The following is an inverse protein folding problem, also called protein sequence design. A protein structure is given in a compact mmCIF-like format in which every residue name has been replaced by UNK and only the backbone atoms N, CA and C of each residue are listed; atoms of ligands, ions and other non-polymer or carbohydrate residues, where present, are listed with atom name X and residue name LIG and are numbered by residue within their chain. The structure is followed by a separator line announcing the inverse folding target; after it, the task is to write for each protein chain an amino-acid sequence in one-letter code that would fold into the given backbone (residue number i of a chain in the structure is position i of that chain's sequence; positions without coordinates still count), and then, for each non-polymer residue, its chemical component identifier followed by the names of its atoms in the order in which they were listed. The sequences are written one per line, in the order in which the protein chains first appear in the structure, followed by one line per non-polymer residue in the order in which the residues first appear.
data_IF_143937221653
#
_entry.id   IF_143937221653
#
_cell.length_a   1.000
_cell.length_b   1.000
_cell.length_c   1.000
_cell.angle_alpha   90.00
_cell.angle_beta   90.00
_cell.angle_gamma   90.00
#
_symmetry.space_group_name_H-M   'P 1'
#
loop_
_entity.id
_entity.type
_entity.pdbx_description
1 polymer ?
#
# COMPACT_ATOMS: atom_id res chain seq x y z
N UNK A 1 30.15 -24.07 37.91
CA UNK A 1 29.14 -23.83 36.88
C UNK A 1 29.83 -22.31 36.29
N UNK A 2 30.51 -22.36 35.10
CA UNK A 2 30.76 -21.38 34.04
C UNK A 2 29.38 -20.36 33.85
N UNK A 3 29.61 -19.35 33.19
CA UNK A 3 28.42 -18.28 32.65
C UNK A 3 29.13 -18.79 31.13
N UNK A 4 27.85 -19.34 30.61
CA UNK A 4 28.36 -19.24 28.97
C UNK A 4 28.15 -17.50 28.27
N UNK A 5 28.89 -17.75 27.92
CA UNK A 5 29.21 -16.03 27.29
C UNK A 5 28.28 -15.79 26.19
N UNK A 6 27.25 -15.25 26.26
CA UNK A 6 26.21 -15.45 24.79
C UNK A 6 27.06 -14.01 23.94
N UNK A 7 27.73 -14.22 23.24
CA UNK A 7 28.70 -13.17 22.85
C UNK A 7 27.63 -13.90 21.29
N UNK A 8 26.83 -13.45 20.31
CA UNK A 8 26.29 -13.54 19.27
C UNK A 8 25.13 -12.55 19.21
N UNK A 9 24.97 -11.29 19.43
CA UNK A 9 24.39 -10.53 18.61
C UNK A 9 24.09 -10.35 17.28
N UNK A 10 24.42 -10.94 16.48
CA UNK A 10 24.43 -10.42 15.14
C UNK A 10 23.94 -9.82 13.84
N UNK A 11 24.97 -8.29 14.43
CA UNK A 11 24.01 -7.66 13.47
C UNK A 11 23.78 -7.57 12.48
N UNK A 12 22.29 -7.55 11.91
CA UNK A 12 21.65 -7.67 11.15
C UNK A 12 20.45 -6.87 10.54
N UNK A 13 19.65 -6.14 9.93
CA UNK A 13 21.11 -5.94 8.53
C UNK A 13 20.29 -4.65 8.19
N UNK A 14 20.76 -3.39 8.63
CA UNK A 14 21.36 -1.90 7.77
C UNK A 14 21.20 -2.57 6.20
N UNK A 15 20.21 -1.71 5.81
CA UNK A 15 20.14 -1.60 3.95
C UNK A 15 21.14 -0.19 3.35
N UNK A 16 22.28 -0.87 3.50
CA UNK A 16 23.64 0.18 3.25
C UNK A 16 23.38 0.27 1.60
N UNK A 17 22.94 1.32 1.31
CA UNK A 17 22.65 1.65 -0.29
C UNK A 17 24.01 2.38 -0.64
N UNK A 18 25.10 1.65 -0.40
CA UNK A 18 26.19 2.61 -0.70
C UNK A 18 26.38 3.77 -1.83
N UNK A 19 25.52 3.15 -2.92
CA UNK A 19 25.87 4.15 -4.11
C UNK A 19 24.75 5.31 -4.16
N UNK A 20 23.82 4.95 -2.95
CA UNK A 20 22.66 6.06 -3.34
C UNK A 20 23.77 7.21 -2.36
N UNK A 21 24.00 6.49 -1.07
CA UNK A 21 25.03 7.21 -0.04
C UNK A 21 26.24 7.82 -0.55
N UNK A 22 27.11 7.10 -1.61
CA UNK A 22 28.08 7.69 -2.02
C UNK A 22 27.95 8.89 -3.65
N UNK A 23 26.45 8.65 -4.21
CA UNK A 23 26.36 9.90 -4.98
C UNK A 23 25.99 11.08 -3.77
N UNK A 24 25.08 11.12 -2.89
CA UNK A 24 24.69 12.26 -1.89
C UNK A 24 26.00 12.86 -1.56
N UNK A 25 27.07 12.07 -0.81
CA UNK A 25 27.91 12.30 -0.38
C UNK A 25 29.35 13.12 -1.61
N UNK A 26 29.28 12.52 -2.42
CA UNK A 26 29.77 13.65 -3.75
C UNK A 26 29.48 14.85 -4.08
N UNK A 27 28.33 14.73 -3.97
CA UNK A 27 26.99 15.99 -4.26
C UNK A 27 27.06 16.94 -3.09
N UNK A 28 26.74 16.32 -2.09
CA UNK A 28 26.78 17.32 -1.04
C UNK A 28 28.63 17.82 -0.90
N UNK A 29 29.99 17.05 -0.84
CA UNK A 29 30.66 17.69 -0.67
C UNK A 29 31.33 19.11 -1.34
N UNK A 30 30.77 18.88 -3.40
CA UNK A 30 30.80 19.89 -4.06
C UNK A 30 30.38 21.05 -3.40
N UNK A 31 28.93 20.73 -2.75
CA UNK A 31 28.27 21.95 -2.31
C UNK A 31 28.86 22.24 -1.09
N UNK A 32 29.52 22.09 -0.38
CA UNK A 32 30.04 22.52 0.91
C UNK A 32 32.06 22.67 1.38
N UNK A 33 31.78 22.69 -0.08
CA UNK A 33 33.38 22.71 -0.25
C UNK A 33 33.85 24.14 -0.42
N UNK A 34 34.86 24.56 0.32
CA UNK A 34 35.53 25.93 0.61
C UNK A 34 36.50 26.26 -0.60
N UNK A 35 36.15 25.47 -1.56
CA UNK A 35 37.17 25.74 -2.76
C UNK A 35 35.73 27.08 -3.56
N UNK A 36 36.27 28.01 -3.85
CA UNK A 36 35.66 29.12 -4.48
C UNK A 36 35.37 28.60 -5.78
N UNK A 37 35.42 27.72 -6.86
CA UNK A 37 35.59 27.38 -7.84
C UNK A 37 34.90 26.07 -7.68
N UNK A 38 34.24 25.50 -9.12
CA UNK A 38 33.61 26.50 -10.13
C UNK A 38 32.39 27.79 -9.33
N UNK A 39 32.25 28.50 -10.12
CA UNK A 39 31.32 29.49 -9.92
C UNK A 39 29.85 29.06 -10.41
N UNK A 40 29.34 28.92 -9.28
CA UNK A 40 27.74 28.38 -9.75
C UNK A 40 27.08 29.55 -10.54
N UNK A 41 26.12 29.58 -11.90
CA UNK A 41 25.41 30.84 -12.03
C UNK A 41 24.66 31.33 -11.11
N UNK A 42 24.06 32.57 -11.66
CA UNK A 42 23.40 33.38 -10.63
C UNK A 42 21.86 32.47 -10.49
N UNK A 43 21.31 32.38 -9.03
CA UNK A 43 20.25 31.67 -8.63
C UNK A 43 19.09 32.65 -9.18
N UNK A 44 19.39 33.61 -9.53
CA UNK A 44 17.78 35.00 -9.71
C UNK A 44 17.51 35.35 -11.36
N UNK A 45 18.54 35.25 -11.49
CA UNK A 45 19.15 35.83 -13.24
C UNK A 45 19.92 34.82 -14.52
N UNK A 46 20.36 33.59 -13.60
CA UNK A 46 20.91 33.02 -14.74
C UNK A 46 22.43 32.84 -15.29
N UNK A 47 22.67 34.59 -14.51
CA UNK A 47 23.90 35.06 -15.28
C UNK A 47 25.02 34.07 -15.13
N UNK A 48 26.47 33.99 -15.68
CA UNK A 48 27.37 33.91 -15.37
C UNK A 48 28.68 34.59 -15.00
N UNK A 49 28.54 35.88 -14.84
CA UNK A 49 29.04 37.50 -13.89
C UNK A 49 28.99 37.10 -13.05
N UNK A 50 29.77 36.16 -12.24
CA UNK A 50 29.89 35.97 -10.69
C UNK A 50 31.35 36.36 -10.06
N UNK A 51 31.22 37.10 -9.14
CA UNK A 51 32.32 37.38 -7.75
C UNK A 51 32.48 36.53 -6.81
N UNK A 52 33.34 36.45 -6.33
CA UNK A 52 33.10 35.97 -4.65
C UNK A 52 33.46 36.86 -4.05
N UNK A 53 32.68 36.85 -2.73
CA UNK A 53 32.00 38.44 -1.95
C UNK A 53 32.27 37.48 -0.70
N UNK A 54 33.42 36.74 -0.27
CA UNK A 54 34.08 36.51 1.07
C UNK A 54 33.57 35.02 1.31
N UNK A 55 33.34 34.59 2.46
CA UNK A 55 33.13 33.32 3.38
C UNK A 55 32.12 33.93 4.51
N UNK A 56 30.67 33.04 4.32
CA UNK A 56 30.41 32.80 5.62
C UNK A 56 31.25 32.12 6.56
N UNK A 57 30.70 32.83 7.95
CA UNK A 57 30.85 32.32 8.76
C UNK A 57 30.85 30.88 9.21
N UNK A 58 31.53 30.03 9.94
CA UNK A 58 31.38 28.53 10.09
C UNK A 58 30.25 27.70 9.89
N UNK A 59 29.38 27.55 9.47
CA UNK A 59 27.76 26.92 9.57
C UNK A 59 27.69 25.78 9.32
N UNK A 60 27.92 24.68 10.36
CA UNK A 60 27.47 23.50 10.28
C UNK A 60 29.03 23.13 10.37
N UNK A 61 29.91 23.67 10.84
CA UNK A 61 31.32 23.65 10.85
C UNK A 61 32.36 23.72 9.32
N UNK A 62 31.50 24.39 8.75
CA UNK A 62 31.92 24.27 7.04
C UNK A 62 32.42 25.79 6.82
N UNK A 63 33.43 26.30 6.27
CA UNK A 63 33.67 27.59 5.56
C UNK A 63 32.73 27.89 3.91
N UNK A 64 32.04 28.29 3.98
CA UNK A 64 31.04 28.30 2.81
C UNK A 64 31.39 29.60 1.38
N UNK A 65 32.29 29.24 0.66
CA UNK A 65 31.92 30.80 -0.70
C UNK A 65 30.84 31.73 -0.56
N UNK A 66 30.82 32.79 -0.34
CA UNK A 66 29.84 33.61 -1.11
C UNK A 66 30.08 34.09 -2.11
N UNK A 67 29.16 34.51 -3.03
CA UNK A 67 28.69 34.84 -4.48
C UNK A 67 28.03 35.94 -4.73
N UNK A 68 28.27 36.92 -5.37
CA UNK A 68 27.56 37.96 -5.69
C UNK A 68 27.49 38.09 -7.38
N UNK A 69 26.52 38.30 -8.01
CA UNK A 69 26.05 38.45 -8.95
C UNK A 69 26.50 39.95 -9.76
N UNK A 70 27.09 40.17 -11.23
CA UNK A 70 27.50 41.30 -10.97
C UNK A 70 25.97 42.17 -11.75
N UNK A 71 25.16 41.28 -12.25
CA UNK A 71 24.25 41.70 -13.33
C UNK A 71 23.07 42.06 -12.36
N UNK A 72 23.02 41.55 -11.12
CA UNK A 72 21.35 41.60 -10.26
C UNK A 72 21.59 41.78 -8.99
N UNK A 73 22.80 41.84 -8.94
CA UNK A 73 23.64 42.00 -6.98
C UNK A 73 23.27 40.97 -6.29
N UNK A 74 22.59 40.22 -6.55
CA UNK A 74 22.36 39.00 -5.73
C UNK A 74 23.68 38.47 -4.81
N UNK A 75 23.50 38.17 -3.90
CA UNK A 75 24.34 37.32 -2.78
C UNK A 75 23.51 36.60 -2.79
N UNK A 76 24.44 35.10 -2.92
CA UNK A 76 24.11 33.88 -2.58
C UNK A 76 25.13 32.76 -2.30
N UNK A 77 25.10 31.22 -1.75
CA UNK A 77 25.90 30.45 -1.76
C UNK A 77 25.44 29.09 -2.37
N UNK A 78 26.15 28.08 -2.51
CA UNK A 78 26.00 27.09 -3.32
C UNK A 78 24.69 26.17 -2.64
N UNK A 79 24.56 26.50 -1.52
CA UNK A 79 23.38 25.91 -0.20
C UNK A 79 21.84 26.10 -0.84
N UNK A 80 21.72 27.76 -1.45
CA UNK A 80 20.24 28.18 -1.69
C UNK A 80 20.16 27.00 -2.91
N UNK A 81 18.38 27.12 -2.43
CA UNK A 81 17.36 26.69 -3.52
C UNK A 81 17.96 24.94 -3.18
N UNK A 82 19.14 24.18 -2.01
CA UNK A 82 19.06 22.63 -1.85
C UNK A 82 18.59 22.37 -0.60
N UNK A 83 18.02 21.20 -0.20
CA UNK A 83 17.50 20.80 1.43
C UNK A 83 18.65 21.02 2.68
N UNK A 84 19.53 21.54 1.82
CA UNK A 84 20.76 21.75 2.53
C UNK A 84 21.17 23.77 3.58
N UNK A 85 20.26 23.90 2.86
CA UNK A 85 19.79 25.74 2.72
C UNK A 85 19.08 25.56 4.15
N UNK A 86 20.21 25.79 5.34
CA UNK A 86 20.00 25.70 6.80
C UNK A 86 20.16 24.61 8.01
N UNK A 87 19.49 24.92 8.92
CA UNK A 87 19.45 23.71 10.43
C UNK A 87 20.24 21.90 10.07
N UNK A 88 19.64 21.74 8.64
CA UNK A 88 19.98 20.26 8.30
C UNK A 88 21.69 20.05 8.15
N UNK A 89 22.36 21.19 7.46
CA UNK A 89 23.89 21.38 6.90
C UNK A 89 24.55 20.36 8.29
N UNK A 90 24.69 20.78 9.35
CA UNK A 90 25.24 20.37 10.69
C UNK A 90 25.34 18.90 11.11
N UNK A 91 23.98 18.28 10.49
CA UNK A 91 23.51 16.79 10.93
C UNK A 91 23.65 16.35 9.67
N UNK A 92 23.89 16.83 8.76
CA UNK A 92 23.68 15.33 6.84
C UNK A 92 24.52 14.40 6.99
N UNK A 93 25.84 14.43 8.23
CA UNK A 93 26.74 13.14 8.09
C UNK A 93 25.92 12.02 9.14
N UNK A 94 24.54 12.33 9.75
CA UNK A 94 23.81 11.45 10.17
C UNK A 94 22.51 11.68 9.37
N UNK A 95 22.21 12.48 8.95
CA UNK A 95 20.98 12.58 7.92
C UNK A 95 21.15 11.73 6.57
N UNK A 96 22.16 11.51 5.95
CA UNK A 96 22.45 10.55 4.22
C UNK A 96 22.52 9.58 4.59
N UNK A 97 23.07 8.90 5.68
CA UNK A 97 23.11 7.38 5.79
C UNK A 97 21.95 6.79 6.59
N UNK A 98 20.69 7.17 7.07
CA UNK A 98 19.02 7.37 6.99
C UNK A 98 18.90 7.35 5.93
N UNK A 99 18.52 7.74 5.03
CA UNK A 99 17.75 7.95 3.67
C UNK A 99 17.60 6.49 3.04
N UNK A 100 18.34 5.80 2.91
CA UNK A 100 17.78 4.39 2.38
C UNK A 100 17.33 3.64 3.45
N UNK A 101 17.26 3.72 4.33
CA UNK A 101 16.93 2.83 5.68
C UNK A 101 15.43 2.94 5.77
N UNK A 102 14.52 1.77 6.04
CA UNK A 102 13.22 1.86 5.93
C UNK A 102 12.51 2.04 7.59
N UNK A 103 13.29 3.26 8.24
CA UNK A 103 12.37 3.78 9.15
C UNK A 103 11.47 4.92 9.05
N UNK A 104 10.41 5.15 10.36
CA UNK A 104 9.88 5.78 9.83
C UNK A 104 10.56 7.29 10.70
N UNK A 105 9.82 8.69 10.39
CA UNK A 105 9.82 9.74 10.92
C UNK A 105 10.10 10.02 12.13
N UNK A 106 9.39 9.33 13.09
CA UNK A 106 9.98 9.64 14.62
C UNK A 106 10.82 9.22 15.15
N UNK A 107 11.28 7.78 14.47
CA UNK A 107 12.67 6.93 15.49
C UNK A 107 13.79 8.03 14.59
N UNK A 108 13.76 8.09 13.36
CA UNK A 108 14.46 9.20 12.38
C UNK A 108 14.72 10.31 13.46
N UNK A 109 13.60 11.28 14.03
CA UNK A 109 13.56 12.14 14.71
C UNK A 109 14.53 11.83 15.75
N UNK A 110 14.16 10.73 16.21
CA UNK A 110 14.94 10.94 17.51
C UNK A 110 16.75 10.84 17.40
N UNK A 111 17.15 10.26 16.55
CA UNK A 111 18.78 10.07 15.78
C UNK A 111 18.86 11.36 15.53
N UNK A 112 17.93 12.29 15.03
CA UNK A 112 18.61 13.38 14.28
C UNK A 112 17.95 14.66 15.69
N UNK A 113 17.90 14.15 17.00
CA UNK A 113 17.08 15.35 17.48
C UNK A 113 15.98 16.37 17.21
N UNK A 114 15.01 16.12 16.13
CA UNK A 114 14.20 16.66 15.34
C UNK A 114 12.44 16.20 15.57
N UNK A 115 11.84 17.46 15.46
CA UNK A 115 10.39 16.20 15.36
C UNK A 115 9.68 15.90 14.12
N UNK A 116 9.05 14.54 14.07
CA UNK A 116 8.95 13.83 13.43
C UNK A 116 8.37 14.47 12.04
N UNK A 117 7.11 15.75 11.98
CA UNK A 117 7.34 16.31 11.09
C UNK A 117 8.04 17.08 10.21
N UNK A 118 8.96 17.70 11.13
CA UNK A 118 10.46 18.17 10.31
C UNK A 118 11.49 17.14 9.95
N UNK A 119 11.39 16.22 9.75
CA UNK A 119 11.99 15.06 9.74
C UNK A 119 11.57 14.34 8.24
N UNK A 120 9.78 14.41 8.24
CA UNK A 120 9.17 14.80 7.04
C UNK A 120 9.40 15.38 5.88
N UNK A 121 9.21 17.14 6.34
CA UNK A 121 9.76 17.53 5.02
C UNK A 121 10.82 17.79 4.72
N UNK A 122 11.83 17.45 5.71
CA UNK A 122 13.50 17.34 5.03
C UNK A 122 13.46 15.93 4.14
N UNK A 123 12.84 15.08 4.12
CA UNK A 123 12.72 13.99 3.71
C UNK A 123 11.88 14.10 2.38
N UNK A 124 10.79 14.71 1.84
CA UNK A 124 10.27 15.54 1.39
C UNK A 124 11.35 16.43 0.30
N UNK A 125 11.80 17.65 0.97
CA UNK A 125 12.76 18.31 0.00
C UNK A 125 14.20 17.72 -0.26
N UNK A 126 14.45 16.14 -0.08
CA UNK A 126 15.23 15.70 -0.53
C UNK A 126 15.18 15.36 -1.62
N UNK A 127 13.76 14.47 -1.38
CA UNK A 127 13.17 13.53 -3.10
C UNK A 127 12.68 14.56 -4.18
N UNK A 128 12.67 15.83 -4.07
CA UNK A 128 12.54 16.56 -4.71
C UNK A 128 13.98 17.15 -5.47
N UNK A 129 15.07 17.62 -4.33
CA UNK A 129 16.02 17.75 -4.66
C UNK A 129 16.76 15.99 -5.73
N UNK A 130 16.38 15.05 -5.31
CA UNK A 130 17.21 13.95 -6.12
C UNK A 130 16.25 13.73 -7.39
N UNK A 131 15.28 14.28 -7.74
CA UNK A 131 14.33 14.51 -9.10
C UNK A 131 15.11 15.32 -10.18
N UNK A 132 15.36 16.63 -9.33
CA UNK A 132 16.51 17.67 -10.08
C UNK A 132 17.47 17.44 -10.15
N UNK A 133 18.40 16.52 -9.75
CA UNK A 133 19.90 16.00 -9.95
C UNK A 133 19.80 14.78 -10.95
N UNK A 134 18.53 13.80 -10.87
CA UNK A 134 18.70 12.60 -11.65
C UNK A 134 17.09 12.33 -12.06
N UNK A 135 16.40 13.25 -13.07
CA UNK A 135 15.36 13.31 -13.55
C UNK A 135 14.59 11.56 -13.83
N UNK A 136 15.70 10.50 -13.82
CA UNK A 136 15.14 9.22 -14.34
C UNK A 136 14.61 8.85 -12.97
N UNK A 137 14.94 9.71 -11.80
CA UNK A 137 14.17 9.01 -10.85
C UNK A 137 14.93 7.75 -9.74
N UNK A 138 15.95 7.26 -10.68
CA UNK A 138 16.78 6.31 -10.04
C UNK A 138 17.40 6.06 -8.31
N UNK A 139 17.34 7.41 -7.83
CA UNK A 139 17.79 7.48 -6.95
C UNK A 139 16.99 7.96 -5.62
N UNK A 140 15.93 8.60 -6.10
CA UNK A 140 14.45 8.87 -5.64
C UNK A 140 14.00 7.25 -4.95
N UNK A 141 13.83 6.94 -5.83
CA UNK A 141 13.53 5.37 -5.43
C UNK A 141 14.06 4.69 -4.48
N UNK A 142 15.18 4.89 -4.17
CA UNK A 142 15.99 4.45 -3.34
C UNK A 142 15.75 4.90 -2.10
N UNK A 143 15.07 5.81 -1.89
CA UNK A 143 15.17 6.69 -0.13
C UNK A 143 13.42 5.68 0.62
N UNK A 144 14.03 5.33 1.38
CA UNK A 144 13.29 4.65 2.33
C UNK A 144 13.12 5.20 3.27
N UNK A 145 13.72 6.12 4.36
CA UNK A 145 13.16 7.12 5.12
C UNK A 145 11.77 8.09 4.89
N UNK A 146 11.50 7.62 6.06
CA UNK A 146 9.62 7.74 6.18
C UNK A 146 8.25 7.64 5.50
N UNK A 147 9.21 6.72 4.82
CA UNK A 147 8.73 6.16 3.29
C UNK A 147 7.38 6.01 2.90
N UNK A 148 7.56 5.87 1.43
CA UNK A 148 6.30 6.02 0.37
C UNK A 148 5.43 4.67 0.71
N UNK A 149 4.07 4.62 1.24
CA UNK A 149 2.91 4.20 1.56
C UNK A 149 2.98 2.48 0.95
N UNK A 150 3.45 2.68 -0.39
CA UNK A 150 3.58 1.36 -1.31
C UNK A 150 4.59 0.91 -1.41
N UNK A 151 6.05 1.19 -0.75
CA UNK A 151 7.24 1.19 -0.75
C UNK A 151 7.27 0.12 -0.14
N UNK A 152 6.84 0.00 1.12
CA UNK A 152 7.36 -1.21 2.19
C UNK A 152 6.27 -2.33 1.60
N UNK A 153 7.60 -2.75 1.29
CA UNK A 153 7.34 -3.92 0.38
C UNK A 153 6.49 -5.22 1.76
N UNK A 154 5.25 -5.70 1.29
CA UNK A 154 4.66 -6.86 2.34
C UNK A 154 5.44 -7.53 2.53
N UNK A 155 6.44 -7.66 3.50
CA UNK A 155 7.32 -9.14 4.11
C UNK A 155 6.57 -9.99 4.91
N UNK A 156 6.57 -10.86 4.62
CA UNK A 156 5.62 -12.19 5.18
C UNK A 156 5.49 -12.20 6.72
N UNK A 157 4.81 -11.94 7.46
CA UNK A 157 4.59 -12.32 9.09
C UNK A 157 4.52 -14.19 8.54
N UNK A 158 4.84 -15.08 8.90
CA UNK A 158 4.49 -16.48 9.31
C UNK A 158 3.10 -15.93 10.22
N UNK A 159 2.16 -16.56 9.68
CA UNK A 159 1.23 -16.69 10.60
C UNK A 159 1.03 -18.11 10.87
N UNK A 160 0.80 -18.92 11.66
CA UNK A 160 0.06 -20.31 12.33
C UNK A 160 -0.11 -20.88 10.91
N UNK A 161 0.20 -21.77 10.23
CA UNK A 161 -0.63 -22.03 9.30
C UNK A 161 -1.87 -22.14 9.00
N UNK A 162 -2.96 -22.20 10.58
CA UNK A 162 -4.18 -22.17 9.93
C UNK A 162 -4.48 -20.37 9.28
N UNK A 163 -5.18 -20.26 7.85
CA UNK A 163 -5.44 -19.16 7.48
C UNK A 163 -4.97 -18.31 5.74
N UNK A 164 -3.91 -19.56 6.28
CA UNK A 164 -3.06 -19.11 4.65
C UNK A 164 -3.61 -19.35 3.58
N UNK A 165 -4.61 -20.21 3.53
CA UNK A 165 -5.72 -20.63 2.23
C UNK A 165 -7.37 -19.71 3.21
N UNK A 166 -7.89 -20.28 1.84
CA UNK A 166 -9.63 -19.98 1.67
C UNK A 166 -9.94 -21.32 2.21
N UNK A 167 -11.10 -20.56 2.99
CA UNK A 167 -11.58 -21.70 3.56
C UNK A 167 -12.74 -22.28 3.13
N UNK A 168 -12.91 -23.29 1.67
CA UNK A 168 -13.67 -23.36 0.66
C UNK A 168 -14.77 -23.86 1.48
N UNK A 169 -14.92 -25.02 3.12
CA UNK A 169 -16.24 -25.26 3.59
C UNK A 169 -17.28 -23.92 3.97
N UNK A 170 -16.60 -22.63 4.82
CA UNK A 170 -17.49 -21.51 5.09
C UNK A 170 -17.37 -20.78 3.83
N UNK A 171 -17.07 -20.86 2.60
CA UNK A 171 -17.50 -19.64 1.70
C UNK A 171 -18.45 -20.71 1.19
N UNK A 172 -18.03 -21.87 0.90
CA UNK A 172 -19.46 -22.68 0.06
C UNK A 172 -20.92 -22.40 1.29
N UNK A 173 -20.53 -22.28 2.51
CA UNK A 173 -22.01 -22.31 3.17
C UNK A 173 -22.59 -21.02 3.02
N UNK A 174 -21.63 -19.83 3.42
CA UNK A 174 -22.26 -18.76 3.82
C UNK A 174 -22.78 -18.34 2.01
N UNK A 175 -22.00 -18.77 0.91
CA UNK A 175 -22.66 -18.10 -0.27
C UNK A 175 -24.29 -19.22 -0.43
N UNK A 176 -24.11 -20.83 -0.31
CA UNK A 176 -25.40 -21.06 -0.53
C UNK A 176 -26.38 -20.49 0.39
N UNK A 177 -26.37 -19.66 1.63
CA UNK A 177 -27.73 -19.36 2.20
C UNK A 177 -27.63 -17.86 2.05
N UNK A 178 -26.65 -17.54 1.22
CA UNK A 178 -26.60 -16.06 0.72
C UNK A 178 -27.31 -16.02 -0.26
N UNK A 179 -26.98 -16.87 -1.27
CA UNK A 179 -27.88 -17.01 -2.38
C UNK A 179 -29.59 -16.99 -2.29
N UNK A 180 -30.11 -17.95 -0.81
CA UNK A 180 -30.83 -18.54 -0.25
C UNK A 180 -31.78 -16.93 -0.23
N UNK A 181 -31.21 -16.20 0.63
CA UNK A 181 -32.02 -15.49 1.21
C UNK A 181 -31.93 -13.76 -0.11
N UNK A 182 -31.02 -14.28 -1.25
CA UNK A 182 -31.61 -13.37 -2.14
C UNK A 182 -32.37 -13.84 -3.74
N UNK A 183 -32.98 -15.32 -2.97
CA UNK A 183 -33.78 -15.90 -3.82
C UNK A 183 -35.07 -15.62 -4.57
N UNK A 184 -35.22 -15.72 -5.93
CA UNK A 184 -36.20 -14.91 -6.58
C UNK A 184 -37.31 -16.11 -6.65
N UNK A 185 -36.88 -17.47 -6.39
CA UNK A 185 -38.24 -18.43 -6.62
C UNK A 185 -37.75 -19.49 -5.63
N UNK A 186 -38.66 -20.42 -5.16
CA UNK A 186 -38.65 -21.62 -4.09
C UNK A 186 -39.91 -21.53 -3.42
N UNK A 187 -39.95 -22.32 -2.62
CA UNK A 187 -41.00 -22.31 -1.55
C UNK A 187 -40.78 -20.89 -0.58
N UNK A 188 -41.93 -20.85 -0.19
CA UNK A 188 -42.63 -19.70 1.25
C UNK A 188 -41.73 -20.23 2.09
N UNK A 189 -40.64 -19.34 2.81
CA UNK A 189 -40.03 -19.21 4.35
C UNK A 189 -41.01 -19.75 5.40
N UNK A 190 -40.61 -20.00 5.87
CA UNK A 190 -41.53 -19.39 7.74
C UNK A 190 -41.56 -18.19 7.59
N UNK A 191 -42.21 -17.86 8.49
CA UNK A 191 -42.62 -16.66 9.10
C UNK A 191 -41.75 -15.90 9.60
N UNK A 192 -40.80 -14.59 9.65
CA UNK A 192 -39.57 -14.62 10.26
C UNK A 192 -39.97 -13.81 11.71
N UNK A 193 -41.66 -13.23 11.43
CA UNK A 193 -41.68 -12.84 12.99
C UNK A 193 -42.28 -13.54 14.32
N UNK A 194 -43.16 -14.85 13.58
CA UNK A 194 -43.70 -16.03 14.23
C UNK A 194 -43.19 -17.27 14.33
N UNK A 195 -42.26 -17.52 13.17
CA UNK A 195 -42.05 -19.10 12.80
C UNK A 195 -43.00 -19.97 12.18
N UNK A 196 -43.68 -19.96 12.31
CA UNK A 196 -45.13 -20.32 11.30
C UNK A 196 -44.56 -21.08 9.81
N UNK A 197 -45.10 -22.31 9.19
CA UNK A 197 -45.17 -22.50 8.38
C UNK A 197 -46.51 -22.07 6.72
N UNK A 198 -47.16 -21.47 7.55
CA UNK A 198 -48.30 -21.16 7.36
C UNK A 198 -48.14 -19.54 6.31
N UNK A 199 -47.50 -19.69 5.15
CA UNK A 199 -47.04 -18.66 4.53
C UNK A 199 -47.44 -18.94 3.02
N UNK A 200 -47.39 -17.85 2.59
CA UNK A 200 -47.65 -17.96 1.16
C UNK A 200 -47.18 -16.59 0.17
N UNK A 201 -46.57 -17.06 -1.15
CA UNK A 201 -46.20 -15.54 -1.89
C UNK A 201 -47.04 -15.07 -2.35
N UNK A 202 -47.27 -13.34 -2.46
CA UNK A 202 -48.09 -12.51 -2.56
C UNK A 202 -47.11 -12.65 -4.18
N UNK A 203 -48.71 -11.99 -5.08
CA UNK A 203 -48.13 -11.41 -6.21
C UNK A 203 -47.18 -10.72 -6.62
N UNK A 204 -46.63 -11.07 -7.71
CA UNK A 204 -45.16 -9.94 -8.00
C UNK A 204 -45.74 -8.39 -8.08
N UNK A 205 -44.86 -7.27 -7.64
CA UNK A 205 -45.42 -6.20 -7.49
C UNK A 205 -43.78 -5.10 -8.76
N UNK A 206 -44.51 -4.31 -9.26
CA UNK A 206 -42.98 -3.84 -10.29
C UNK A 206 -42.27 -3.14 -8.95
N UNK A 207 -42.57 -2.30 -7.38
CA UNK A 207 -41.62 -2.00 -7.01
C UNK A 207 -41.18 -2.30 -6.06
N UNK A 208 -41.57 -4.51 -6.07
CA UNK A 208 -40.59 -5.01 -5.20
C UNK A 208 -39.00 -5.69 -5.91
N UNK A 209 -38.55 -5.86 -5.91
CA UNK A 209 -37.15 -6.29 -6.15
C UNK A 209 -36.67 -7.83 -5.71
N UNK A 210 -37.48 -8.14 -4.37
CA UNK A 210 -37.45 -9.61 -4.37
C UNK A 210 -38.95 -9.64 -3.90
N UNK A 211 -39.32 -11.16 -4.01
CA UNK A 211 -40.75 -12.09 -3.14
C UNK A 211 -40.91 -11.46 -2.28
N UNK A 212 -42.51 -11.13 -1.96
CA UNK A 212 -42.84 -10.90 -0.59
C UNK A 212 -43.86 -11.87 -0.41
N UNK A 213 -44.22 -12.26 0.83
CA UNK A 213 -44.42 -13.25 1.56
C UNK A 213 -45.52 -12.65 2.39
N UNK A 214 -46.63 -13.57 2.84
CA UNK A 214 -47.46 -12.87 4.04
C UNK A 214 -47.93 -14.19 4.78
N UNK A 215 -47.42 -14.43 6.09
CA UNK A 215 -47.79 -15.11 7.12
C UNK A 215 -49.42 -15.10 7.61
N UNK A 216 -49.91 -16.22 6.82
CA UNK A 216 -51.83 -16.52 7.54
C UNK A 216 -51.93 -16.19 9.40
N UNK A 217 -50.57 -16.36 9.70
CA UNK A 217 -51.11 -16.75 11.65
C UNK A 217 -51.00 -15.24 11.96
N UNK A 218 -50.20 -14.33 11.73
CA UNK A 218 -49.72 -13.17 12.36
C UNK A 218 -50.03 -12.35 11.41
N UNK A 219 -50.71 -12.51 9.86
CA UNK A 219 -50.97 -11.16 8.82
C UNK A 219 -49.96 -10.41 8.38
N UNK A 220 -48.49 -10.51 9.04
CA UNK A 220 -47.72 -9.75 8.54
C UNK A 220 -46.80 -10.13 6.96
N UNK A 221 -46.46 -9.08 6.16
CA UNK A 221 -45.66 -9.35 5.30
C UNK A 221 -44.20 -8.85 5.16
N UNK A 222 -43.72 -9.79 4.75
CA UNK A 222 -42.18 -10.33 5.20
C UNK A 222 -41.50 -11.04 3.82
N UNK A 223 -39.87 -10.48 3.36
CA UNK A 223 -39.36 -11.39 2.19
C UNK A 223 -37.76 -12.01 2.67
N UNK A 224 -37.45 -13.19 1.96
CA UNK A 224 -36.83 -14.11 2.68
C UNK A 224 -34.94 -13.04 3.18
N UNK A 225 -35.27 -12.05 3.25
CA UNK A 225 -34.10 -10.89 4.48
C UNK A 225 -34.88 -10.65 5.18
N UNK A 226 -35.92 -10.80 5.51
CA UNK A 226 -36.58 -10.00 6.74
C UNK A 226 -36.34 -11.12 8.19
N UNK A 227 -34.98 -10.21 9.08
CA UNK A 227 -34.72 -11.31 10.29
C UNK A 227 -33.20 -11.19 10.25
N UNK A 228 -33.00 -10.94 9.19
CA UNK A 228 -31.09 -11.05 8.55
C UNK A 228 -30.77 -9.38 8.50
N UNK A 229 -29.40 -9.35 9.11
CA UNK A 229 -28.45 -8.48 8.86
C UNK A 229 -28.82 -7.27 7.52
N UNK A 230 -28.88 -8.22 6.44
CA UNK A 230 -29.24 -7.65 5.20
C UNK A 230 -30.63 -7.20 4.54
N UNK A 231 -32.15 -6.79 5.98
CA UNK A 231 -33.28 -6.40 5.48
C UNK A 231 -33.06 -4.98 5.22
N UNK A 232 -32.10 -3.99 5.69
CA UNK A 232 -32.07 -3.38 5.08
C UNK A 232 -30.97 -2.60 4.35
N UNK A 233 -30.13 -3.59 3.64
CA UNK A 233 -29.35 -3.73 2.83
C UNK A 233 -29.76 -2.73 1.29
N UNK A 234 -29.46 -2.06 0.36
CA UNK A 234 -29.47 -1.44 -0.28
C UNK A 234 -29.02 -2.37 -1.54
N UNK A 235 -30.33 -2.89 -2.58
CA UNK A 235 -29.28 -4.07 -3.74
C UNK A 235 -28.56 -3.64 -4.44
N UNK A 236 -28.17 -2.64 -4.73
CA UNK A 236 -26.66 -2.70 -5.32
C UNK A 236 -25.51 -2.50 -4.50
N UNK A 237 -25.91 -3.03 -3.43
CA UNK A 237 -24.54 -3.39 -2.61
C UNK A 237 -24.72 -5.01 -2.50
N UNK A 238 -25.76 -5.31 -2.44
CA UNK A 238 -25.87 -6.89 -2.50
C UNK A 238 -25.13 -7.67 -3.57
N UNK A 239 -25.24 -7.12 -4.83
CA UNK A 239 -23.55 -7.66 -5.67
C UNK A 239 -22.19 -7.77 -5.47
N UNK A 240 -21.96 -6.23 -4.15
CA UNK A 240 -20.60 -6.52 -3.86
C UNK A 240 -20.20 -7.42 -2.38
N UNK A 241 -21.49 -7.67 -1.70
CA UNK A 241 -21.63 -8.87 0.02
C UNK A 241 -20.87 -10.40 -0.75
N UNK A 242 -21.87 -10.23 -2.07
CA UNK A 242 -21.27 -11.86 -2.28
C UNK A 242 -19.74 -12.16 -2.87
N UNK A 243 -18.69 -11.40 -3.55
CA UNK A 243 -18.05 -11.68 -3.68
C UNK A 243 -17.04 -11.69 -2.10
N UNK A 244 -17.50 -10.83 -1.05
CA UNK A 244 -16.59 -10.58 -0.32
C UNK A 244 -16.67 -11.83 0.67
N UNK A 245 -17.16 -12.96 0.73
CA UNK A 245 -17.59 -14.05 1.36
C UNK A 245 -16.20 -14.90 1.40
N UNK A 246 -15.77 -14.95 -0.06
CA UNK A 246 -13.82 -15.70 -0.21
C UNK A 246 -12.85 -15.08 0.94
N UNK A 247 -13.47 -13.77 1.16
CA UNK A 247 -12.32 -12.99 1.95
C UNK A 247 -12.82 -13.33 3.48
N UNK A 248 -13.76 -13.84 3.90
CA UNK A 248 -13.90 -13.48 5.58
C UNK A 248 -12.85 -14.43 6.29
N UNK A 249 -12.82 -15.84 5.33
CA UNK A 249 -11.62 -16.85 6.31
C UNK A 249 -10.22 -16.10 5.93
N UNK A 250 -9.74 -15.29 5.49
CA UNK A 250 -8.10 -15.13 5.08
C UNK A 250 -8.21 -14.18 6.20
N UNK A 251 -6.54 -13.84 6.47
CA UNK A 251 -6.31 -12.86 7.64
C UNK A 251 -5.86 -11.59 7.07
N UNK A 252 -6.90 -10.90 6.09
CA UNK A 252 -6.28 -9.70 5.15
C UNK A 252 -6.65 -8.52 6.29
N UNK A 253 -5.87 -7.43 6.00
CA UNK A 253 -6.45 -6.19 6.31
C UNK A 253 -7.43 -5.19 5.87
N UNK A 254 -8.24 -5.28 6.63
CA UNK A 254 -9.08 -4.19 6.23
C UNK A 254 -8.69 -3.15 4.84
N UNK A 255 -7.56 -2.54 5.20
CA UNK A 255 -6.77 -1.36 4.00
C UNK A 255 -6.65 -2.33 2.32
N UNK A 256 -6.57 -3.88 2.70
CA UNK A 256 -6.29 -4.68 1.81
C UNK A 256 -7.25 -4.51 1.05
N UNK A 257 -8.43 -5.43 1.60
CA UNK A 257 -9.77 -5.55 1.13
C UNK A 257 -10.88 -4.34 0.48
N UNK A 258 -10.24 -3.19 1.32
CA UNK A 258 -10.70 -2.40 0.86
C UNK A 258 -10.07 -1.74 -0.33
N UNK A 259 -9.28 -1.41 -0.76
CA UNK A 259 -8.43 -1.26 -1.92
C UNK A 259 -8.83 -2.14 -3.11
N UNK A 260 -8.86 -3.86 -2.77
CA UNK A 260 -9.79 -5.00 -3.74
C UNK A 260 -10.94 -4.33 -4.30
N UNK A 261 -11.80 -4.34 -3.01
CA UNK A 261 -13.47 -3.66 -3.46
C UNK A 261 -13.67 -1.91 -3.85
N UNK A 262 -12.25 -1.47 -4.41
CA UNK A 262 -12.61 -0.63 -4.32
C UNK A 262 -13.52 0.23 -3.56
N UNK A 263 -13.26 0.56 -1.86
CA UNK A 263 -14.24 0.93 -1.24
C UNK A 263 -13.53 1.37 0.29
N UNK A 264 -14.10 2.07 1.77
CA UNK A 264 -13.68 2.46 2.34
C UNK A 264 -13.17 1.18 3.23
N UNK A 265 -12.53 1.39 4.50
CA UNK A 265 -12.16 0.16 5.39
C UNK A 265 -13.29 0.14 6.59
N UNK A 266 -13.98 1.14 7.25
CA UNK A 266 -14.73 1.45 7.51
C UNK A 266 -16.07 0.55 6.97
N UNK A 267 -16.31 0.55 5.80
CA UNK A 267 -17.48 -0.19 4.74
C UNK A 267 -17.08 -1.73 4.74
N UNK A 268 -15.58 -1.97 4.07
CA UNK A 268 -15.35 -3.44 4.39
C UNK A 268 -15.48 -3.83 5.98
N UNK A 269 -15.00 -2.97 6.96
CA UNK A 269 -15.39 -3.64 8.32
C UNK A 269 -17.18 -3.73 8.68
N UNK A 270 -18.25 -3.25 8.42
CA UNK A 270 -19.07 -2.94 8.69
C UNK A 270 -19.94 -3.87 7.82
N UNK A 271 -19.66 -4.47 7.06
CA UNK A 271 -19.97 -5.51 5.84
C UNK A 271 -19.30 -7.02 6.58
N UNK A 272 -18.73 -7.22 6.77
CA UNK A 272 -17.56 -7.82 7.93
C UNK A 272 -18.65 -8.12 9.13
N UNK A 273 -18.69 -7.75 9.74
CA UNK A 273 -19.74 -7.33 11.06
C UNK A 273 -21.08 -7.81 10.62
N UNK A 274 -21.58 -7.56 9.69
CA UNK A 274 -22.98 -7.81 9.08
C UNK A 274 -22.87 -9.76 8.58
N UNK A 275 -22.05 -10.21 8.10
CA UNK A 275 -21.61 -11.52 8.05
C UNK A 275 -21.38 -12.22 9.22
N UNK A 276 -20.80 -11.52 10.31
CA UNK A 276 -20.52 -12.38 11.29
C UNK A 276 -21.59 -12.79 12.08
N UNK A 277 -22.69 -11.34 11.96
CA UNK A 277 -23.93 -11.35 12.92
C UNK A 277 -25.05 -12.49 12.43
N UNK A 278 -24.85 -12.69 10.88
CA UNK A 278 -25.04 -13.62 10.65
C UNK A 278 -24.85 -14.88 10.64
N UNK A 279 -23.18 -15.01 10.38
CA UNK A 279 -23.09 -16.80 11.07
C UNK A 279 -23.46 -17.09 12.21
N UNK A 280 -23.67 -15.79 13.48
CA UNK A 280 -24.26 -16.26 14.17
C UNK A 280 -25.40 -16.71 14.36
N UNK A 281 -26.50 -16.28 13.99
CA UNK A 281 -27.93 -16.30 13.46
C UNK A 281 -27.72 -17.64 12.88
N UNK A 282 -27.16 -18.06 11.84
CA UNK A 282 -26.81 -19.68 11.58
C UNK A 282 -26.42 -21.02 12.23
N UNK A 283 -25.36 -20.29 13.41
CA UNK A 283 -24.93 -21.45 14.08
C UNK A 283 -24.36 -20.36 15.28
N UNK A 284 -25.80 -20.17 16.45
CA UNK A 284 -25.34 -19.87 17.29
C UNK A 284 -24.22 -20.11 18.62
N UNK A 285 -23.63 -21.09 18.37
CA UNK A 285 -22.00 -21.65 18.88
C UNK A 285 -21.29 -20.77 18.61
N UNK A 286 -21.21 -19.86 17.41
CA UNK A 286 -20.52 -19.15 17.01
C UNK A 286 -19.25 -19.94 16.15
N UNK A 287 -19.53 -21.40 15.89
CA UNK A 287 -18.12 -21.74 14.95
C UNK A 287 -18.42 -21.13 13.55
N UNK A 288 -19.19 -20.48 12.77
CA UNK A 288 -19.02 -19.95 11.86
C UNK A 288 -18.55 -18.87 11.53
N UNK A 289 -18.90 -17.80 12.87
CA UNK A 289 -18.28 -16.56 13.07
C UNK A 289 -16.76 -16.52 13.35
N UNK A 290 -16.33 -17.92 14.75
CA UNK A 290 -14.80 -18.26 14.55
C UNK A 290 -14.02 -18.04 13.94
N UNK A 291 -14.36 -18.47 12.06
CA UNK A 291 -13.31 -18.49 11.14
C UNK A 291 -13.41 -17.36 10.59
N UNK A 292 -13.93 -16.32 10.91
CA UNK A 292 -13.95 -15.32 9.90
C UNK A 292 -12.19 -14.38 10.41
N UNK A 293 -11.32 -14.25 9.83
CA UNK A 293 -10.34 -13.92 9.85
C UNK A 293 -9.62 -12.28 9.34
N UNK A 294 -10.59 -11.99 8.52
CA UNK A 294 -10.47 -10.91 7.83
C UNK A 294 -10.52 -9.50 9.16
N UNK A 295 -9.56 -8.64 8.30
CA UNK A 295 -9.19 -7.51 9.86
C UNK A 295 -7.98 -7.80 10.61
N UNK A 296 -7.34 -8.75 10.29
CA UNK A 296 -6.03 -8.92 10.59
C UNK A 296 -5.01 -7.80 10.95
N UNK A 297 -4.60 -7.71 12.28
CA UNK A 297 -3.91 -6.24 12.99
C UNK A 297 -2.91 -7.38 13.29
N UNK A 298 -1.60 -6.86 13.80
CA UNK A 298 -0.59 -7.30 14.57
C UNK A 298 -1.14 -7.09 16.46
N UNK A 299 -0.77 -8.49 16.87
CA UNK A 299 -1.20 -8.77 17.86
C UNK A 299 0.33 -8.39 18.53
N UNK A 300 0.26 -9.06 20.28
CA UNK A 300 1.26 -8.39 21.20
C UNK A 300 1.79 -9.67 20.74
N UNK A 301 1.68 -11.19 19.91
CA UNK A 301 2.78 -11.84 19.96
C UNK A 301 3.36 -11.16 18.31
N UNK A 302 3.08 -10.85 17.75
CA UNK A 302 3.14 -10.75 16.69
C UNK A 302 4.61 -10.02 16.08
N UNK A 303 5.83 -10.97 15.92
CA UNK A 303 7.53 -10.87 15.89
C UNK A 303 7.59 -9.52 14.77
N UNK A 304 8.36 -8.60 14.95
CA UNK A 304 8.85 -7.96 13.98
C UNK A 304 9.79 -9.00 13.19
N UNK A 305 9.52 -8.52 11.71
CA UNK A 305 10.03 -9.07 10.93
C UNK A 305 11.37 -9.10 10.59
N UNK A 306 12.05 -7.79 11.53
CA UNK A 306 13.61 -7.60 11.21
C UNK A 306 14.15 -7.28 12.45
N UNK A 307 13.65 -7.79 13.63
CA UNK A 307 14.38 -7.32 14.85
C UNK A 307 13.74 -8.80 16.13
N UNK A 308 13.04 -9.00 15.42
CA UNK A 308 12.31 -10.72 16.41
C UNK A 308 11.13 -10.40 17.33
N UNK A 309 11.17 -8.89 17.98
CA UNK A 309 10.74 -8.80 18.83
C UNK A 309 9.18 -8.66 18.92
N UNK A 310 8.16 -9.75 19.90
CA UNK A 310 7.49 -9.67 20.00
C UNK A 310 6.35 -8.44 20.45
N UNK A 311 5.32 -7.95 20.13
CA UNK A 311 4.27 -6.61 20.84
C UNK A 311 4.77 -5.12 20.32
N UNK A 312 5.61 -5.28 19.20
CA UNK A 312 6.39 -3.74 19.16
C UNK A 312 5.35 -3.12 18.06
N UNK A 313 4.26 -3.95 16.99
CA UNK A 313 3.93 -2.99 16.23
C UNK A 313 3.19 -1.58 16.49
N UNK A 314 3.57 -0.75 16.01
CA UNK A 314 2.75 0.36 16.27
C UNK A 314 2.06 1.04 15.13
N UNK A 315 0.68 1.16 14.82
CA UNK A 315 -0.13 1.99 13.65
C UNK A 315 0.81 3.33 13.19
N UNK A 316 1.27 3.26 12.08
CA UNK A 316 1.72 4.22 11.52
C UNK A 316 1.12 4.85 10.41
N UNK A 317 -0.02 5.77 10.75
CA UNK A 317 -1.21 6.54 9.66
C UNK A 317 -2.16 4.72 8.98
N UNK A 318 -2.74 4.88 7.98
CA UNK A 318 -3.96 4.05 7.77
C UNK A 318 -3.20 2.58 7.23
N UNK A 319 -2.03 2.96 6.57
CA UNK A 319 -2.14 2.01 6.18
C UNK A 319 -0.46 0.89 6.17
N UNK A 320 0.29 1.18 7.14
CA UNK A 320 1.60 0.65 7.29
C UNK A 320 1.92 0.87 9.10
N UNK A 321 2.24 -0.54 9.21
CA UNK A 321 3.12 -0.14 11.07
C UNK A 321 4.58 -0.39 10.86
N UNK A 322 4.84 0.09 11.95
CA UNK A 322 6.23 -0.08 12.68
C UNK A 322 6.79 -0.14 13.77
N UNK A 323 8.04 -0.94 14.03
CA UNK A 323 8.52 -1.59 15.11
C UNK A 323 8.76 -0.65 16.32
N UNK A 324 8.48 -0.70 17.26
CA UNK A 324 8.86 0.32 18.36
C UNK A 324 10.61 0.38 18.82
N UNK A 325 10.96 -1.20 18.46
CA UNK A 325 12.16 -2.07 18.94
C UNK A 325 13.03 -1.45 17.94
N UNK A 326 13.20 -1.21 16.48
CA UNK A 326 13.81 -1.28 15.55
C UNK A 326 13.77 -0.29 14.39
N UNK A 327 12.07 0.50 14.96
CA UNK A 327 12.02 1.76 14.17
C UNK A 327 11.49 1.14 12.48
N UNK A 328 11.25 0.21 12.20
CA UNK A 328 11.59 0.13 10.83
C UNK A 328 9.97 -0.41 10.75
N UNK A 329 9.75 0.25 9.43
CA UNK A 329 8.70 0.59 8.75
C UNK A 329 8.12 -1.12 7.99
N UNK A 330 6.68 -2.28 8.27
CA UNK A 330 6.29 -3.33 7.63
C UNK A 330 4.71 -3.11 7.16
N UNK A 331 4.50 -4.04 6.14
CA UNK A 331 3.27 -3.88 5.62
C UNK A 331 2.60 -5.06 6.36
N UNK A 332 1.55 -5.12 6.44
CA UNK A 332 -0.04 -5.97 7.13
C UNK A 332 -0.41 -7.20 5.35
N UNK A 333 -0.54 -6.82 4.15
CA UNK A 333 -0.52 -6.72 3.07
C UNK A 333 0.26 -8.41 2.77
N UNK A 334 -0.66 -9.03 1.96
CA UNK A 334 -0.33 -10.42 1.72
C UNK A 334 -0.46 -10.67 0.15
N UNK A 335 -0.12 -11.08 -0.54
CA UNK A 335 0.26 -11.64 -1.89
C UNK A 335 -1.00 -12.60 -2.06
N UNK A 336 -2.23 -12.75 -2.47
CA UNK A 336 -2.95 -13.50 -2.78
C UNK A 336 -2.73 -14.01 -4.30
N UNK A 337 -2.97 -15.07 -4.28
CA UNK A 337 -3.10 -16.05 -5.41
C UNK A 337 -3.97 -16.77 -5.68
N UNK A 338 -4.96 -17.02 -6.81
CA UNK A 338 -6.09 -18.26 -6.95
C UNK A 338 -5.59 -19.00 -7.80
N UNK A 339 -5.13 -19.95 -6.72
CA UNK A 339 -5.23 -21.73 -7.69
C UNK A 339 -6.65 -22.58 -7.21
N UNK A 340 -6.23 -22.88 -8.38
CA UNK A 340 -7.43 -24.24 -8.59
C UNK A 340 -9.00 -23.61 -7.91
N UNK A 341 -9.29 -22.31 -8.10
CA UNK A 341 -10.50 -22.13 -7.36
C UNK A 341 -10.13 -21.97 -6.07
N UNK A 342 -9.14 -21.34 -5.54
CA UNK A 342 -9.11 -21.31 -3.93
C UNK A 342 -7.86 -20.17 -3.84
N UNK A 343 -8.31 -18.91 -3.38
CA UNK A 343 -7.08 -18.07 -2.44
C UNK A 343 -6.13 -18.78 -1.68
N UNK A 344 -5.09 -18.26 -1.79
CA UNK A 344 -3.95 -18.80 -0.98
C UNK A 344 -2.69 -17.38 -0.52
N UNK A 345 -2.69 -17.32 0.50
CA UNK A 345 -1.47 -16.04 0.75
C UNK A 345 -0.07 -17.33 0.38
N UNK A 346 0.49 -16.68 -0.65
CA UNK A 346 1.72 -16.99 -0.25
C UNK A 346 2.90 -15.99 0.06
N UNK A 347 3.48 -16.46 0.74
CA UNK A 347 4.70 -15.78 1.26
C UNK A 347 5.66 -15.45 0.13
N UNK A 348 6.38 -14.17 0.19
CA UNK A 348 7.45 -14.17 -0.41
C UNK A 348 8.37 -14.29 -0.44
N UNK A 349 8.34 -16.03 -1.10
CA UNK A 349 9.42 -16.81 -1.36
C UNK A 349 10.25 -15.59 -2.37
N UNK A 350 11.80 -15.12 -1.68
CA UNK A 350 13.16 -14.53 -2.17
C UNK A 350 12.75 -15.83 -2.98
N UNK A 351 12.80 -15.86 -4.01
CA UNK A 351 13.35 -16.39 -5.14
C UNK A 351 14.98 -15.94 -5.21
N UNK A 352 15.43 -15.87 -4.68
CA UNK A 352 17.08 -16.00 -5.18
C UNK A 352 17.11 -16.92 -6.36
N UNK A 353 16.70 -16.19 -7.47
CA UNK A 353 17.22 -15.95 -9.06
C UNK A 353 18.69 -16.59 -8.71
N UNK A 354 19.60 -17.57 -8.35
CA UNK A 354 20.72 -17.50 -8.66
C UNK A 354 21.01 -18.31 -9.81
N UNK A 355 21.81 -17.72 -10.50
CA UNK A 355 22.49 -18.97 -12.13
C UNK A 355 21.72 -19.58 -13.06
N UNK A 356 20.93 -18.71 -14.10
CA UNK A 356 21.08 -19.44 -15.35
C UNK A 356 21.73 -20.05 -16.18
N UNK A 357 22.38 -20.73 -15.50
CA UNK A 357 23.03 -22.23 -16.34
C UNK A 357 22.64 -21.80 -17.83
N UNK A 358 23.60 -21.07 -19.11
CA UNK A 358 23.29 -21.18 -20.22
C UNK A 358 23.90 -22.57 -20.66
N UNK A 359 22.44 -23.42 -20.78
CA UNK A 359 23.03 -24.14 -21.93
C UNK A 359 23.28 -24.05 -23.40
N UNK A 360 24.49 -24.76 -24.17
CA UNK A 360 25.15 -24.02 -25.28
C UNK A 360 24.22 -24.23 -26.49
N UNK A 361 24.19 -23.30 -26.94
CA UNK A 361 23.75 -23.81 -28.31
C UNK A 361 24.91 -24.54 -29.29
N UNK A 362 24.27 -25.81 -29.35
CA UNK A 362 25.14 -26.12 -30.63
C UNK A 362 24.71 -25.48 -32.13
N UNK A 363 25.62 -24.92 -32.53
CA UNK A 363 25.13 -24.24 -34.77
C UNK A 363 24.78 -25.62 -35.46
N UNK A 364 23.51 -25.56 -35.80
CA UNK A 364 23.37 -26.81 -36.82
C UNK A 364 23.15 -25.67 -38.29
N UNK A 365 23.70 -24.95 -39.32
CA UNK A 365 23.55 -24.58 -40.41
C UNK A 365 22.63 -25.36 -41.43
N UNK A 366 21.70 -25.02 -41.87
CA UNK A 366 20.74 -25.25 -42.58
C UNK A 366 19.73 -24.37 -43.69
N UNK A 367 20.23 -23.93 -44.68
CA UNK A 367 19.54 -23.46 -45.43
C UNK A 367 18.87 -24.14 -46.85
N UNK A 368 17.88 -23.42 -46.74
CA UNK A 368 16.74 -23.23 -48.29
C UNK A 368 15.20 -22.86 -47.53
N UNK A 369 13.95 -22.54 -48.28
CA UNK A 369 14.29 -21.68 -49.34
C UNK A 369 12.81 -21.00 -49.47
N UNK A 370 12.42 -19.89 -49.65
CA UNK A 370 11.67 -18.89 -50.56
C UNK A 370 9.74 -19.23 -50.39
N UNK A 371 9.59 -18.32 -50.25
CA UNK A 371 7.78 -17.35 -50.95
C UNK A 371 6.89 -17.58 -50.02
N UNK A 372 6.35 -16.28 -50.04
CA UNK A 372 4.92 -16.37 -49.64
C UNK A 372 4.72 -14.56 -49.15
N UNK A 373 4.26 -13.97 -49.05
CA UNK A 373 3.71 -12.21 -49.25
C UNK A 373 2.36 -12.50 -49.55
N UNK A 374 1.40 -11.78 -49.20
CA UNK A 374 0.96 -10.58 -48.46
C UNK A 374 0.00 -10.36 -47.72
N UNK A 375 -0.17 -9.39 -47.00
CA UNK A 375 -1.07 -8.70 -46.20
C UNK A 375 -2.47 -9.15 -45.46
N UNK A 376 -2.91 -8.86 -43.99
CA UNK A 376 -3.34 -7.67 -43.96
C UNK A 376 -2.92 -6.80 -42.22
N UNK A 377 -2.56 -5.39 -42.30
CA UNK A 377 -2.44 -4.84 -42.02
C UNK A 377 -4.09 -3.68 -41.11
N UNK A 378 -4.64 -4.30 -40.20
CA UNK A 378 -5.55 -3.17 -39.92
C UNK A 378 -5.36 -2.50 -38.36
N UNK A 379 -4.66 -0.89 -39.26
CA UNK A 379 -4.74 -0.42 -38.11
C UNK A 379 -6.34 0.54 -37.68
N UNK A 380 -6.66 0.70 -36.83
CA UNK A 380 -7.74 1.45 -36.15
C UNK A 380 -7.07 2.53 -35.89
N UNK A 381 -7.89 3.67 -35.99
CA UNK A 381 -7.70 5.33 -36.10
C UNK A 381 -9.02 5.69 -35.24
N UNK A 382 -8.70 6.19 -34.13
CA UNK A 382 -10.07 7.05 -33.57
C UNK A 382 -10.06 8.34 -33.89
N UNK A 383 -10.76 9.08 -34.83
CA UNK A 383 -11.29 10.05 -35.36
C UNK A 383 -11.87 10.46 -33.83
N UNK A 384 -11.84 11.64 -33.51
CA UNK A 384 -12.40 13.07 -32.82
C UNK A 384 -13.06 13.50 -33.75
N UNK A 385 -14.89 13.38 -33.69
CA UNK A 385 -15.73 14.08 -33.75
C UNK A 385 -16.38 15.02 -32.43
N UNK A 386 -16.04 15.89 -32.50
CA UNK A 386 -16.73 17.42 -31.86
C UNK A 386 -17.93 17.26 -32.43
N UNK A 387 -18.94 17.61 -31.63
CA UNK A 387 -20.32 18.55 -32.09
C UNK A 387 -20.71 19.01 -31.14
N UNK A 388 -21.08 20.64 -30.91
CA UNK A 388 -21.42 21.44 -30.44
C UNK A 388 -23.01 21.68 -30.51
N UNK A 389 -23.90 22.02 -29.85
CA UNK A 389 -24.89 23.09 -29.61
C UNK A 389 -25.88 23.56 -28.34
N UNK A 390 -25.38 24.57 -27.83
CA UNK A 390 -26.04 26.03 -27.87
C UNK A 390 -28.05 25.50 -27.85
N UNK A 391 -28.78 26.15 -27.08
CA UNK A 391 -28.15 27.35 -26.16
C UNK A 391 -29.35 27.28 -25.17
N UNK A 392 -29.55 28.34 -24.26
CA UNK A 392 -30.42 29.39 -23.43
C UNK A 392 -31.71 28.76 -23.04
N UNK A 393 -31.96 29.70 -21.98
CA UNK A 393 -33.06 30.26 -21.13
C UNK A 393 -33.58 29.96 -20.04
N UNK A 394 -33.17 30.56 -18.92
CA UNK A 394 -33.38 32.20 -18.72
C UNK A 394 -34.87 32.16 -17.42
N UNK A 395 -34.59 31.89 -16.39
CA UNK A 395 -35.39 32.25 -15.22
C UNK A 395 -34.54 32.13 -13.99
#
# INVERSE_FOLDING_TARGET
MKPVRNQDGKARGQVKDRELIAFLDRRIAALISSDAEPRPPCIRCAGTSIVIDGYRPRLGGYRLPVYRCSACGKQYTRLQGTPLDGRLLGKVETFVPLLPQPLNCTEAGRLLGKLPAQVSELVKAFRVWLLELDPSGKWEARVRLGGRRAEVRPTSLHVAETGTAEDVKLTRRLTSEYDDIYAKAGPAPRCAHCGSRNTYEMAPHPSRRLPAFECRTCHRVFNRRTGTPFSSTYMVSAGRFRPLIRYLSLPLSYAQVADIFQADETQIQTWRDKFARWADQLEPDGNLSARFRLGATPTRDTPCLFCGRTGTARRDGRRVWHCIGCGRLFSMRRTLVERNGRFEIVGAEVEDQDDATVPGMDFAVSAKSRRGVPRTARRVTLDTHEKDREDREGA
#
